data_IF_090586517366
#
_entry.id   IF_090586517366
#
_cell.length_a   1.000
_cell.length_b   1.000
_cell.length_c   1.000
_cell.angle_alpha   90.00
_cell.angle_beta   90.00
_cell.angle_gamma   90.00
#
_symmetry.space_group_name_H-M   'P 1'
#
loop_
_entity.id
_entity.type
_entity.pdbx_description
1 polymer ?
#
# COMPACT_ATOMS: atom_id res chain seq x y z
N UNK A 1 -82.19 55.42 -19.36
CA UNK A 1 -82.29 56.34 -20.51
C UNK A 1 -80.20 56.40 -20.93
N UNK A 2 -80.48 55.39 -22.31
CA UNK A 2 -79.43 55.82 -23.01
C UNK A 2 -78.67 56.44 -23.51
N UNK A 3 -77.42 55.43 -23.99
CA UNK A 3 -77.10 55.81 -25.56
C UNK A 3 -75.77 54.45 -25.81
N UNK A 4 -76.20 54.67 -26.60
CA UNK A 4 -75.19 52.95 -27.14
C UNK A 4 -74.00 53.98 -27.78
N UNK A 5 -72.53 53.84 -28.00
CA UNK A 5 -72.00 54.43 -29.26
C UNK A 5 -71.04 53.53 -29.51
N UNK A 6 -71.21 52.31 -30.76
CA UNK A 6 -70.62 51.78 -31.35
C UNK A 6 -69.07 52.09 -31.66
N UNK A 7 -68.24 51.54 -32.08
CA UNK A 7 -66.78 51.64 -32.57
C UNK A 7 -66.01 50.53 -33.03
N UNK A 8 -65.45 50.81 -34.10
CA UNK A 8 -65.24 49.62 -35.12
C UNK A 8 -64.28 48.75 -34.72
N UNK A 9 -63.91 47.66 -35.37
CA UNK A 9 -63.10 46.48 -35.36
C UNK A 9 -62.31 46.76 -36.50
N UNK A 10 -60.83 46.78 -35.96
CA UNK A 10 -59.39 47.24 -36.51
C UNK A 10 -58.68 45.58 -36.56
N UNK A 11 -59.38 45.07 -37.66
CA UNK A 11 -58.40 43.85 -37.86
C UNK A 11 -56.63 43.82 -37.71
N UNK A 12 -56.22 43.73 -37.17
CA UNK A 12 -54.73 43.94 -37.51
C UNK A 12 -54.17 42.31 -37.44
N UNK A 13 -53.61 42.04 -38.56
CA UNK A 13 -53.41 40.43 -39.36
C UNK A 13 -51.99 40.75 -38.62
N UNK A 14 -51.38 39.63 -37.44
CA UNK A 14 -50.54 39.20 -37.24
C UNK A 14 -49.53 38.31 -38.36
N UNK A 15 -48.51 38.58 -38.26
CA UNK A 15 -47.44 37.65 -39.36
C UNK A 15 -47.28 36.22 -38.05
N UNK A 16 -47.10 34.97 -39.20
CA UNK A 16 -46.95 33.93 -38.14
C UNK A 16 -45.43 33.63 -38.29
N UNK A 17 -44.73 33.80 -37.43
CA UNK A 17 -43.50 33.74 -37.14
C UNK A 17 -42.96 31.82 -37.13
N UNK A 18 -42.72 31.45 -37.67
CA UNK A 18 -42.41 29.95 -37.61
C UNK A 18 -41.36 30.16 -36.60
N UNK A 19 -41.07 29.21 -35.16
CA UNK A 19 -40.38 29.40 -34.61
C UNK A 19 -39.71 27.92 -34.81
N UNK A 20 -38.53 27.86 -35.76
CA UNK A 20 -37.80 26.28 -36.02
C UNK A 20 -36.91 25.60 -34.26
N UNK A 21 -37.85 25.09 -33.60
CA UNK A 21 -37.35 24.77 -32.61
C UNK A 21 -35.77 23.50 -32.40
N UNK A 22 -35.06 24.73 -32.47
CA UNK A 22 -34.11 23.80 -32.49
C UNK A 22 -33.65 22.65 -31.01
N UNK A 23 -33.90 21.58 -31.24
CA UNK A 23 -33.75 20.84 -29.98
C UNK A 23 -32.33 20.47 -30.28
N UNK A 24 -31.84 21.03 -28.88
CA UNK A 24 -30.86 20.64 -28.47
C UNK A 24 -30.11 20.02 -27.70
N UNK A 25 -30.15 18.73 -28.39
CA UNK A 25 -29.62 17.52 -27.67
C UNK A 25 -28.99 17.73 -26.49
N UNK A 26 -29.64 17.34 -25.34
CA UNK A 26 -28.78 17.05 -24.21
C UNK A 26 -27.82 16.26 -23.64
N UNK A 27 -26.57 16.68 -23.93
CA UNK A 27 -25.58 15.21 -23.60
C UNK A 27 -26.66 14.53 -22.38
N UNK A 28 -26.58 12.95 -22.72
CA UNK A 28 -27.12 12.25 -21.60
C UNK A 28 -25.73 11.89 -21.16
N UNK A 29 -25.51 13.12 -20.26
CA UNK A 29 -23.99 12.44 -18.76
C UNK A 29 -24.50 11.37 -17.78
N UNK A 30 -25.31 10.15 -18.36
CA UNK A 30 -25.27 9.07 -17.36
C UNK A 30 -24.25 7.97 -17.30
N UNK A 31 -22.68 8.20 -17.58
CA UNK A 31 -21.82 7.20 -17.19
C UNK A 31 -22.32 6.60 -15.69
N UNK A 32 -23.19 5.72 -15.81
CA UNK A 32 -23.17 4.73 -14.48
C UNK A 32 -21.76 4.88 -14.00
N UNK A 33 -21.41 4.94 -13.30
CA UNK A 33 -20.07 4.56 -12.52
C UNK A 33 -20.43 3.67 -11.90
N UNK A 34 -19.99 2.22 -12.79
CA UNK A 34 -20.13 0.75 -11.94
C UNK A 34 -19.16 1.32 -11.14
N UNK A 35 -19.07 0.18 -9.90
CA UNK A 35 -18.82 0.12 -8.39
C UNK A 35 -17.36 -1.25 -9.44
N UNK A 36 -16.24 -0.37 -9.02
CA UNK A 36 -15.38 -1.30 -9.38
C UNK A 36 -15.16 -2.57 -8.63
N UNK A 37 -14.82 -3.82 -9.07
CA UNK A 37 -14.99 -5.19 -8.36
C UNK A 37 -13.63 -4.86 -7.73
N UNK A 38 -13.90 -5.91 -6.90
CA UNK A 38 -12.35 -6.41 -6.30
C UNK A 38 -11.51 -6.55 -6.73
N UNK A 39 -11.52 -7.60 -8.32
CA UNK A 39 -10.33 -7.37 -9.11
C UNK A 39 -9.71 -6.33 -9.73
N UNK A 40 -11.08 -5.18 -10.06
CA UNK A 40 -10.65 -4.50 -11.03
C UNK A 40 -9.62 -3.50 -9.75
N UNK A 41 -10.01 -3.51 -8.71
CA UNK A 41 -9.13 -2.18 -7.83
C UNK A 41 -7.67 -2.95 -7.30
N UNK A 42 -7.74 -4.10 -7.11
CA UNK A 42 -6.35 -4.83 -7.27
C UNK A 42 -5.69 -4.96 -8.80
N UNK A 43 -5.98 -5.08 -9.55
CA UNK A 43 -5.38 -4.68 -10.79
C UNK A 43 -4.97 -3.50 -11.09
N UNK A 44 -5.58 -2.39 -10.83
CA UNK A 44 -4.99 -0.96 -11.15
C UNK A 44 -4.24 -0.82 -10.17
N UNK A 45 -4.11 -1.28 -8.95
CA UNK A 45 -2.79 -0.87 -7.68
C UNK A 45 -1.91 -1.57 -7.97
N UNK A 46 -2.17 -3.07 -8.39
CA UNK A 46 -1.01 -4.02 -9.00
C UNK A 46 0.24 -2.59 -10.44
N UNK A 47 -0.67 -2.97 -11.34
CA UNK A 47 -0.72 -2.01 -12.51
C UNK A 47 0.34 -0.47 -11.98
N UNK A 48 0.04 0.32 -11.28
CA UNK A 48 0.32 1.51 -10.39
C UNK A 48 1.96 1.01 -9.91
N UNK A 49 1.85 -0.14 -8.81
CA UNK A 49 3.14 -0.77 -8.21
C UNK A 49 3.97 -0.88 -9.17
N UNK A 50 3.83 -1.52 -10.26
CA UNK A 50 4.98 -2.52 -11.13
C UNK A 50 5.35 -1.31 -11.91
N UNK A 51 4.81 -0.14 -12.37
CA UNK A 51 5.16 0.90 -12.75
C UNK A 51 6.14 1.78 -12.36
N UNK A 52 5.99 1.71 -11.01
CA UNK A 52 7.27 2.33 -10.12
C UNK A 52 8.54 2.22 -10.27
N UNK A 53 9.76 3.02 -10.68
CA UNK A 53 11.60 2.18 -10.46
C UNK A 53 11.75 2.88 -8.94
N UNK A 54 11.23 3.49 -8.70
CA UNK A 54 11.83 4.20 -7.53
C UNK A 54 10.46 5.05 -6.28
N UNK A 55 10.41 4.77 -5.07
CA UNK A 55 9.25 5.33 -4.50
C UNK A 55 10.25 5.95 -3.15
N UNK A 56 9.52 6.47 -2.50
CA UNK A 56 9.72 6.48 -0.95
C UNK A 56 8.11 6.34 -0.37
N UNK A 57 8.24 5.86 1.27
CA UNK A 57 6.97 5.72 1.55
C UNK A 57 7.19 5.76 3.47
N UNK A 58 6.14 6.24 3.93
CA UNK A 58 6.06 6.09 5.61
C UNK A 58 5.06 5.63 6.07
N UNK A 59 5.34 4.28 6.86
CA UNK A 59 4.25 3.39 7.55
C UNK A 59 4.42 3.69 8.25
N UNK A 60 2.95 3.93 9.73
CA UNK A 60 2.69 4.04 11.01
C UNK A 60 2.46 2.42 10.80
N UNK A 61 2.70 1.56 11.69
CA UNK A 61 2.92 0.16 12.31
C UNK A 61 2.37 0.22 13.58
N UNK A 62 1.48 -0.90 13.61
CA UNK A 62 1.31 -1.61 15.31
C UNK A 62 1.48 -3.28 15.13
N UNK A 63 1.86 -4.15 15.75
CA UNK A 63 1.51 -5.36 15.67
C UNK A 63 1.25 -6.35 17.06
N UNK A 64 0.85 -7.15 16.87
CA UNK A 64 0.39 -8.01 18.23
C UNK A 64 1.92 -8.86 18.18
N UNK A 65 2.15 -9.56 19.47
CA UNK A 65 2.66 -10.32 20.26
C UNK A 65 1.90 -11.24 21.14
N UNK A 66 1.85 -12.60 21.48
CA UNK A 66 1.72 -13.39 22.12
C UNK A 66 2.41 -14.07 23.05
N UNK A 67 2.08 -13.51 24.52
CA UNK A 67 3.01 -14.23 25.46
C UNK A 67 3.03 -15.20 25.99
N UNK A 68 3.73 -15.89 26.52
CA UNK A 68 3.65 -17.04 26.85
C UNK A 68 2.68 -17.64 27.61
N UNK A 69 2.18 -16.47 28.82
CA UNK A 69 0.40 -16.80 29.23
C UNK A 69 -0.84 -16.85 28.27
N UNK A 70 -0.35 -16.98 26.86
CA UNK A 70 -1.68 -16.68 25.75
C UNK A 70 -1.66 -14.93 25.74
N UNK A 71 -1.75 -13.95 26.60
CA UNK A 71 -2.01 -12.22 26.21
C UNK A 71 -1.43 -12.18 25.58
N UNK A 72 -2.32 -11.50 24.66
CA UNK A 72 -1.68 -10.46 23.63
C UNK A 72 -1.31 -9.24 24.06
N UNK A 73 0.27 -8.72 23.61
CA UNK A 73 0.23 -6.98 23.87
C UNK A 73 0.39 -6.67 22.14
N UNK A 74 0.21 -5.16 21.95
CA UNK A 74 0.45 -4.34 20.85
C UNK A 74 1.48 -3.40 20.82
N UNK A 75 2.59 -3.93 19.89
CA UNK A 75 3.57 -2.50 20.09
C UNK A 75 3.35 -1.79 18.67
N UNK A 76 3.80 -0.67 19.13
CA UNK A 76 3.50 0.35 17.97
C UNK A 76 5.30 0.63 17.20
N UNK A 77 5.09 1.22 16.10
CA UNK A 77 6.53 1.54 15.36
C UNK A 77 5.88 2.50 14.15
N UNK A 78 7.32 3.09 13.83
CA UNK A 78 7.16 4.07 12.46
C UNK A 78 8.18 3.65 11.40
N UNK A 79 8.12 3.34 10.25
CA UNK A 79 9.32 3.19 9.53
C UNK A 79 9.46 4.15 8.09
N UNK A 80 10.36 4.25 7.76
CA UNK A 80 10.31 4.95 6.35
C UNK A 80 11.13 3.87 5.59
N UNK A 81 10.97 4.27 4.16
CA UNK A 81 11.13 3.05 3.43
C UNK A 81 11.48 3.85 2.19
N UNK A 82 12.76 3.45 1.24
CA UNK A 82 13.02 4.10 -0.04
C UNK A 82 13.69 2.57 -0.95
N UNK A 83 13.35 2.73 -1.86
CA UNK A 83 13.18 1.71 -3.19
C UNK A 83 13.85 2.16 -4.14
N UNK A 84 14.50 1.76 -4.58
CA UNK A 84 14.82 2.03 -5.81
C UNK A 84 15.48 0.50 -6.51
N UNK A 85 13.87 0.29 -8.02
CA UNK A 85 14.48 -0.97 -8.80
C UNK A 85 15.52 -1.15 -9.31
N UNK A 86 15.90 -2.50 -9.51
CA UNK A 86 15.22 -3.56 -9.23
C UNK A 86 16.25 -3.96 -7.95
N UNK A 87 17.15 -3.10 -7.47
CA UNK A 87 17.89 -3.75 -6.64
C UNK A 87 18.43 -2.92 -5.31
N UNK A 88 17.80 -2.22 -4.90
CA UNK A 88 18.24 -0.72 -4.24
C UNK A 88 16.98 -1.00 -2.89
N UNK A 89 17.19 -0.93 -1.47
CA UNK A 89 16.06 -0.88 -0.44
C UNK A 89 16.86 -0.22 0.71
N UNK A 90 16.21 0.54 1.42
CA UNK A 90 16.62 1.51 2.58
C UNK A 90 15.20 1.44 3.21
N UNK A 91 14.96 0.81 4.56
CA UNK A 91 14.17 0.74 5.34
C UNK A 91 14.74 1.08 6.94
N UNK A 92 14.39 2.54 7.58
CA UNK A 92 14.68 2.78 8.96
C UNK A 92 13.51 2.54 9.91
N UNK A 93 13.54 1.70 10.58
CA UNK A 93 12.39 1.47 11.59
C UNK A 93 12.78 2.16 12.97
N UNK A 94 11.64 2.30 13.27
CA UNK A 94 12.00 2.72 14.86
C UNK A 94 10.43 2.49 15.68
N UNK A 95 10.72 1.50 17.02
CA UNK A 95 9.42 0.88 17.83
C UNK A 95 9.93 0.84 19.04
N UNK A 96 8.97 0.43 19.94
CA UNK A 96 8.71 0.26 20.92
C UNK A 96 9.65 -0.86 21.85
N UNK A 97 10.54 -1.69 20.90
CA UNK A 97 11.08 -2.64 21.29
C UNK A 97 13.17 -2.43 20.41
N UNK A 98 13.11 -2.00 19.64
CA UNK A 98 14.01 -1.93 18.55
C UNK A 98 13.97 -0.32 17.85
N UNK A 99 15.25 -0.30 17.43
CA UNK A 99 15.39 0.74 16.38
C UNK A 99 16.53 0.37 15.71
N UNK A 100 16.08 0.09 14.26
CA UNK A 100 16.83 -0.54 13.34
C UNK A 100 17.00 0.34 11.81
N UNK A 101 17.77 -0.14 11.41
CA UNK A 101 18.24 0.58 9.98
C UNK A 101 18.61 -0.88 9.41
N UNK A 102 17.48 -1.28 7.68
CA UNK A 102 18.14 -2.00 6.83
C UNK A 102 18.83 -1.42 5.83
N UNK A 103 19.61 -2.28 4.73
CA UNK A 103 20.12 -1.48 3.60
C UNK A 103 20.38 -2.44 2.85
N UNK A 104 20.22 -1.82 1.59
CA UNK A 104 20.28 -3.32 0.63
C UNK A 104 20.86 -2.77 -0.87
N UNK A 105 22.20 -2.63 -1.81
CA UNK A 105 22.95 -2.33 -2.29
C UNK A 105 23.14 -2.76 -3.37
N UNK A 106 22.33 -4.52 -3.83
CA UNK A 106 22.62 -4.73 -4.88
C UNK A 106 23.29 -6.03 -4.85
N UNK A 107 24.43 -5.81 -3.35
CA UNK A 107 25.31 -6.78 -3.70
C UNK A 107 25.61 -7.40 -2.13
N UNK A 108 25.13 -6.46 -0.96
CA UNK A 108 25.26 -7.09 0.14
C UNK A 108 23.93 -6.56 1.37
N UNK A 109 23.41 -7.06 1.73
CA UNK A 109 22.42 -5.95 2.78
C UNK A 109 22.92 -6.02 3.80
N UNK A 110 22.79 -4.73 4.44
CA UNK A 110 23.22 -4.56 6.40
C UNK A 110 21.81 -4.38 7.40
N UNK A 111 21.77 -5.27 8.58
CA UNK A 111 20.96 -4.76 9.31
C UNK A 111 21.90 -4.11 10.34
N UNK A 112 21.39 -2.66 10.64
CA UNK A 112 21.95 -2.49 12.40
C UNK A 112 20.96 -2.00 13.15
N UNK A 113 21.60 -2.18 14.36
CA UNK A 113 20.76 -2.35 15.69
C UNK A 113 21.35 -0.90 16.33
N UNK A 114 20.49 0.21 16.26
CA UNK A 114 20.90 1.64 16.70
C UNK A 114 20.82 1.90 17.66
N UNK A 115 20.31 0.96 19.13
CA UNK A 115 20.12 1.35 20.28
C UNK A 115 21.77 0.76 21.06
N UNK A 116 22.10 -0.58 20.43
CA UNK A 116 22.91 -1.54 20.31
C UNK A 116 24.66 -1.18 19.88
N UNK A 117 24.27 0.00 19.25
CA UNK A 117 25.50 0.41 18.00
C UNK A 117 26.00 -1.42 17.66
N UNK A 118 25.70 -1.96 17.22
CA UNK A 118 25.69 -3.35 16.78
C UNK A 118 25.12 -3.28 15.06
N UNK A 119 26.29 -4.03 14.24
CA UNK A 119 25.33 -4.16 12.73
C UNK A 119 26.30 -5.57 12.06
N UNK A 120 25.53 -5.78 11.64
CA UNK A 120 26.12 -7.32 10.80
C UNK A 120 25.63 -6.73 8.70
N UNK A 121 26.95 -7.22 8.12
CA UNK A 121 26.81 -7.40 6.63
C UNK A 121 27.09 -8.44 6.27
N UNK A 122 26.04 -8.78 5.15
CA UNK A 122 26.24 -10.30 4.37
C UNK A 122 26.06 -10.13 3.14
N UNK A 123 26.85 -10.83 2.16
CA UNK A 123 26.25 -10.87 0.82
C UNK A 123 25.39 -11.30 0.39
N UNK A 124 24.35 -10.82 -0.60
CA UNK A 124 23.22 -10.86 -1.25
C UNK A 124 23.18 -11.13 -2.70
N UNK A 125 22.10 -11.77 -3.12
CA UNK A 125 21.84 -11.88 -4.60
C UNK A 125 21.35 -10.54 -5.05
N UNK A 126 20.98 -10.42 -6.49
CA UNK A 126 21.44 -8.85 -7.34
C UNK A 126 20.33 -8.14 -7.26
N UNK A 127 19.31 -9.05 -6.65
CA UNK A 127 17.84 -8.47 -6.93
C UNK A 127 17.06 -8.38 -6.00
N UNK A 128 16.13 -7.24 -5.36
CA UNK A 128 15.29 -7.41 -4.12
C UNK A 128 14.75 -8.74 -3.36
N UNK A 129 14.14 -9.39 -4.48
CA UNK A 129 13.03 -9.79 -4.70
C UNK A 129 14.20 -11.56 -3.87
N UNK A 130 15.11 -12.04 -4.71
CA UNK A 130 16.13 -12.92 -3.81
C UNK A 130 16.57 -12.46 -3.18
N UNK A 131 16.87 -11.16 -2.63
CA UNK A 131 17.83 -10.57 -1.13
C UNK A 131 16.69 -10.60 -0.29
N UNK A 132 15.05 -10.46 -0.27
CA UNK A 132 14.04 -10.41 0.58
C UNK A 132 14.28 -11.76 0.94
N UNK A 133 13.88 -12.93 0.17
CA UNK A 133 13.76 -14.44 0.22
C UNK A 133 14.83 -14.80 1.33
N UNK A 134 16.46 -14.34 0.64
CA UNK A 134 17.59 -15.01 1.58
C UNK A 134 17.35 -14.15 3.33
N UNK A 135 17.10 -13.08 3.63
CA UNK A 135 17.17 -12.58 4.75
C UNK A 135 15.53 -13.63 5.33
N UNK A 136 14.50 -13.78 4.86
CA UNK A 136 13.35 -14.28 5.36
C UNK A 136 13.87 -15.74 5.74
N UNK A 137 14.38 -16.57 4.64
CA UNK A 137 14.71 -17.98 4.87
C UNK A 137 15.66 -18.25 5.38
N UNK A 138 16.98 -17.86 5.29
CA UNK A 138 18.08 -18.08 5.34
C UNK A 138 18.18 -17.60 7.02
N UNK A 139 17.62 -16.35 7.68
CA UNK A 139 17.87 -15.85 8.83
C UNK A 139 16.73 -15.43 9.51
N UNK A 140 15.86 -16.29 9.28
CA UNK A 140 14.79 -16.19 9.72
C UNK A 140 14.09 -14.47 10.30
N UNK A 141 14.53 -13.72 9.81
CA UNK A 141 14.27 -12.27 9.42
C UNK A 141 12.76 -12.03 9.05
N UNK A 142 11.48 -11.86 9.48
CA UNK A 142 10.65 -11.31 8.69
C UNK A 142 10.40 -10.22 8.28
N UNK A 143 10.08 -9.66 7.56
CA UNK A 143 9.79 -8.46 6.51
C UNK A 143 8.53 -8.03 6.47
N UNK A 144 7.28 -7.64 6.77
CA UNK A 144 6.20 -7.48 6.71
C UNK A 144 6.08 -6.08 5.72
N UNK A 145 5.22 -6.58 4.49
CA UNK A 145 4.94 -5.66 3.19
C UNK A 145 6.49 -5.55 2.13
N UNK A 146 7.39 -6.24 2.68
CA UNK A 146 8.44 -6.68 1.87
C UNK A 146 8.23 -6.40 0.31
N UNK A 147 7.19 -7.29 0.15
CA UNK A 147 6.15 -7.62 -1.17
C UNK A 147 5.70 -6.07 -2.01
N UNK A 148 5.87 -4.78 -1.19
CA UNK A 148 5.59 -3.66 -1.88
C UNK A 148 7.16 -3.27 -2.64
N UNK A 149 8.48 -3.50 -2.22
CA UNK A 149 9.70 -2.95 -2.64
C UNK A 149 9.97 -4.14 -3.74
N UNK A 150 9.58 -5.62 -4.07
CA UNK A 150 8.85 -6.45 -4.94
C UNK A 150 8.90 -6.12 -6.60
N UNK A 151 10.03 -6.58 -7.89
CA UNK A 151 9.64 -5.96 -8.95
C UNK A 151 8.59 -6.44 -9.39
N UNK A 152 7.34 -7.01 -8.76
CA UNK A 152 6.04 -7.87 -9.20
C UNK A 152 5.48 -7.93 -7.89
N UNK A 153 5.00 -6.52 -7.06
CA UNK A 153 4.38 -6.82 -5.64
C UNK A 153 3.37 -7.83 -5.77
N UNK A 154 2.89 -7.59 -6.58
CA UNK A 154 0.85 -8.19 -6.88
C UNK A 154 1.88 -9.25 -7.44
N UNK A 155 2.33 -9.88 -7.92
CA UNK A 155 2.68 -11.59 -8.03
C UNK A 155 2.91 -12.11 -6.71
N UNK A 156 3.34 -11.55 -6.13
CA UNK A 156 4.26 -11.49 -4.56
C UNK A 156 3.06 -12.00 -3.63
N UNK A 157 1.88 -10.47 -3.28
CA UNK A 157 0.68 -10.79 -3.02
C UNK A 157 -0.23 -11.96 -2.85
N UNK A 158 -0.40 -12.11 -4.65
CA UNK A 158 -1.24 -12.75 -4.91
C UNK A 158 -0.72 -14.47 -4.93
N UNK A 159 0.00 -14.78 -4.45
CA UNK A 159 0.72 -16.34 -4.87
C UNK A 159 0.09 -17.54 -4.05
N UNK A 160 -0.07 -16.82 -2.52
CA UNK A 160 -0.78 -17.84 -1.81
C UNK A 160 -2.88 -17.23 -1.64
N UNK A 161 -3.51 -16.35 -2.41
CA UNK A 161 -4.60 -15.71 -2.08
C UNK A 161 -5.30 -16.23 -3.04
N UNK A 162 -6.62 -16.92 -1.96
CA UNK A 162 -7.19 -17.72 -3.04
C UNK A 162 -8.52 -17.49 -2.87
N UNK A 163 -8.89 -16.14 -2.64
CA UNK A 163 -10.37 -15.72 -2.47
C UNK A 163 -9.99 -14.03 -2.62
N UNK A 164 -10.82 -13.11 -2.93
CA UNK A 164 -10.76 -11.72 -2.77
C UNK A 164 -12.47 -11.30 -2.73
N UNK A 165 -12.69 -10.50 -1.71
CA UNK A 165 -14.15 -10.09 -1.75
C UNK A 165 -13.80 -8.70 -1.47
N UNK A 166 -15.14 -7.56 -2.01
CA UNK A 166 -15.35 -6.67 -1.60
C UNK A 166 -15.89 -6.34 -0.64
N UNK A 167 -15.58 -5.79 0.56
CA UNK A 167 -15.80 -5.60 1.55
C UNK A 167 -16.87 -4.25 1.50
N UNK A 168 -16.51 -3.29 1.25
CA UNK A 168 -17.59 -1.81 0.70
C UNK A 168 -16.81 -0.49 0.53
N UNK A 169 -17.03 0.38 0.72
CA UNK A 169 -16.38 1.49 1.01
C UNK A 169 -15.82 2.27 2.15
N UNK A 170 -14.74 2.47 2.80
CA UNK A 170 -14.79 2.21 4.11
C UNK A 170 -14.07 3.80 4.34
N UNK A 171 -13.18 4.51 5.45
CA UNK A 171 -12.40 5.57 5.72
C UNK A 171 -11.07 5.18 6.48
N UNK A 172 -10.18 5.55 5.62
CA UNK A 172 -8.72 5.68 6.56
C UNK A 172 -8.65 7.36 6.77
N UNK A 173 -8.33 7.80 7.54
CA UNK A 173 -7.88 8.94 7.82
C UNK A 173 -8.97 9.91 7.40
N UNK A 174 -10.23 10.03 7.28
CA UNK A 174 -11.37 10.84 6.77
C UNK A 174 -11.26 10.76 4.89
N UNK A 175 -10.29 9.91 4.61
CA UNK A 175 -10.13 9.58 3.03
C UNK A 175 -11.16 8.67 2.97
N UNK A 176 -12.00 8.25 1.71
CA UNK A 176 -12.60 7.60 0.85
C UNK A 176 -11.75 6.37 0.51
N UNK A 177 -12.18 5.41 0.97
CA UNK A 177 -11.15 3.67 0.09
C UNK A 177 -11.75 2.63 -0.20
N UNK A 178 -11.37 1.95 -0.87
CA UNK A 178 -11.99 0.61 -1.33
C UNK A 178 -11.26 -0.37 -0.48
N UNK A 179 -12.41 -1.12 0.71
CA UNK A 179 -11.83 -1.83 1.09
C UNK A 179 -11.80 -3.19 0.95
N UNK A 180 -10.90 -4.03 0.83
CA UNK A 180 -10.49 -5.30 0.11
C UNK A 180 -10.04 -6.69 1.47
N UNK A 181 -10.56 -7.63 1.16
CA UNK A 181 -10.48 -8.94 2.20
C UNK A 181 -10.10 -10.09 1.25
N UNK A 182 -8.46 -10.40 1.00
CA UNK A 182 -7.96 -11.08 0.49
C UNK A 182 -7.66 -12.37 1.61
N UNK A 183 -8.39 -13.82 1.23
CA UNK A 183 -8.04 -14.89 2.04
C UNK A 183 -7.08 -15.48 1.07
N UNK A 184 -5.74 -15.88 2.30
CA UNK A 184 -5.02 -17.15 1.65
C UNK A 184 -4.72 -17.90 2.49
N UNK A 185 -3.73 -18.75 2.41
CA UNK A 185 -3.71 -19.92 3.29
C UNK A 185 -3.39 -19.90 4.75
N UNK A 186 -2.32 -19.17 4.70
CA UNK A 186 -1.55 -19.00 6.19
C UNK A 186 -1.82 -17.85 6.62
N UNK A 187 -2.52 -16.85 5.59
CA UNK A 187 -2.85 -15.32 6.09
C UNK A 187 -3.52 -14.52 5.81
N UNK A 188 -4.47 -13.95 5.92
CA UNK A 188 -5.41 -12.92 5.40
C UNK A 188 -4.86 -11.46 4.98
N UNK A 189 -4.78 -11.31 4.32
CA UNK A 189 -4.74 -9.50 3.72
C UNK A 189 -6.10 -9.05 3.91
N UNK A 190 -6.00 -8.05 5.06
CA UNK A 190 -6.88 -6.46 4.66
C UNK A 190 -6.57 -5.58 3.80
N UNK A 191 -7.13 -4.95 2.80
CA UNK A 191 -5.91 -3.83 2.14
C UNK A 191 -7.83 -2.73 2.24
N UNK A 192 -6.91 -1.30 2.07
CA UNK A 192 -8.08 0.14 1.79
C UNK A 192 -6.72 0.80 0.50
N UNK A 193 -7.66 0.93 -0.47
CA UNK A 193 -7.13 1.20 -1.30
C UNK A 193 -7.85 2.62 -1.90
N UNK A 194 -6.68 4.04 -1.98
CA UNK A 194 -7.73 5.09 -2.72
C UNK A 194 -8.39 5.24 -3.65
N UNK A 195 -9.54 5.85 -3.55
CA UNK A 195 -10.41 5.80 -4.80
C UNK A 195 -10.02 6.53 -6.09
N UNK A 196 -8.62 6.85 -6.16
CA UNK A 196 -7.86 7.88 -7.12
C UNK A 196 -8.09 6.80 -8.98
N UNK A 197 -7.65 8.18 -9.52
CA UNK A 197 -6.99 7.32 -10.89
C UNK A 197 -5.89 6.29 -10.68
N UNK A 198 -5.33 6.96 -9.63
CA UNK A 198 -3.60 6.07 -9.92
C UNK A 198 -4.13 5.60 -7.87
N UNK A 199 -4.39 4.77 -7.96
CA UNK A 199 -4.74 4.32 -6.80
C UNK A 199 -4.13 3.55 -5.90
N UNK A 200 -3.67 4.12 -4.32
CA UNK A 200 -2.58 4.07 -3.75
C UNK A 200 -2.99 3.23 -2.43
N UNK A 201 -1.87 1.82 -2.06
CA UNK A 201 -2.41 1.29 -0.48
C UNK A 201 -2.16 2.34 0.60
N UNK A 202 -3.09 2.40 1.24
CA UNK A 202 -3.14 3.34 2.50
C UNK A 202 -3.07 2.62 3.52
N UNK A 203 -3.60 1.36 3.46
CA UNK A 203 -3.70 0.85 4.87
C UNK A 203 -3.80 -0.76 4.44
N UNK A 204 -3.38 -1.94 5.28
CA UNK A 204 -2.99 -2.94 5.20
C UNK A 204 -2.65 -3.29 6.91
N UNK A 205 -4.05 -4.66 7.19
CA UNK A 205 -3.83 -5.70 8.01
C UNK A 205 -3.52 -7.20 7.06
N UNK A 206 -2.89 -7.55 7.80
CA UNK A 206 -1.89 -8.94 7.92
C UNK A 206 -2.54 -9.24 9.03
N UNK A 207 -3.11 -10.63 8.85
CA UNK A 207 -3.71 -11.36 10.28
C UNK A 207 -2.71 -12.98 9.78
N UNK A 208 -1.72 -13.40 10.85
CA UNK A 208 -1.23 -14.84 10.56
C UNK A 208 -1.85 -16.02 11.29
N UNK A 209 -2.66 -17.02 10.57
CA UNK A 209 -4.07 -17.62 11.21
C UNK A 209 -3.04 -18.99 11.42
N UNK A 210 -2.16 -19.47 11.21
CA UNK A 210 -1.51 -20.32 11.23
C UNK A 210 -0.65 -20.22 12.48
N UNK A 211 -0.18 -19.05 13.35
CA UNK A 211 0.47 -18.58 14.62
C UNK A 211 -0.89 -18.64 16.02
N UNK A 212 0.14 -19.06 16.60
CA UNK A 212 -1.14 -18.89 17.88
C UNK A 212 -1.84 -17.53 18.43
N UNK A 213 -3.14 -17.40 18.47
CA UNK A 213 -3.77 -16.39 18.94
C UNK A 213 -3.78 -15.49 17.75
N UNK A 214 -3.55 -15.87 16.51
CA UNK A 214 -4.14 -14.65 15.38
C UNK A 214 -3.58 -13.70 15.20
N UNK A 215 -1.74 -13.36 15.63
CA UNK A 215 -1.71 -12.25 15.62
C UNK A 215 -1.89 -11.39 14.51
N UNK A 216 -2.05 -10.41 14.55
CA UNK A 216 -1.92 -9.09 13.73
C UNK A 216 -0.75 -8.22 13.55
N UNK A 217 -0.57 -7.53 12.13
CA UNK A 217 0.69 -6.68 11.88
C UNK A 217 -0.14 -5.32 11.32
N UNK A 218 -0.44 -4.27 11.28
CA UNK A 218 -1.46 -3.13 10.53
C UNK A 218 -0.08 -2.39 10.14
N UNK A 219 -0.21 -1.96 9.22
CA UNK A 219 0.50 -0.40 8.55
C UNK A 219 -0.76 0.40 7.80
N UNK A 220 -0.20 1.20 8.62
CA UNK A 220 -0.70 3.01 7.79
C UNK A 220 -0.12 3.44 6.62
N UNK A 221 0.08 3.64 5.54
CA UNK A 221 0.86 3.79 4.70
C UNK A 221 0.46 5.48 4.27
N UNK A 222 1.74 6.40 4.26
CA UNK A 222 1.92 7.91 3.74
C UNK A 222 2.99 8.37 3.56
N UNK A 223 2.82 9.71 2.73
CA UNK A 223 3.29 10.51 2.03
C UNK A 223 4.67 9.48 1.24
N UNK A 224 3.94 8.83 0.36
CA UNK A 224 4.11 8.14 -1.33
C UNK A 224 4.57 9.13 -1.96
N UNK A 225 5.88 9.13 -2.28
CA UNK A 225 6.44 9.89 -3.59
C UNK A 225 7.19 9.21 -4.15
N UNK A 226 7.15 9.03 -5.39
CA UNK A 226 7.28 7.95 -6.62
C UNK A 226 8.46 9.05 -7.63
N UNK A 227 9.07 10.16 -6.99
CA UNK A 227 9.50 10.89 -7.70
C UNK A 227 11.00 11.52 -6.49
N UNK A 228 11.50 10.69 -5.53
CA UNK A 228 12.25 10.65 -4.69
C UNK A 228 13.22 11.21 -5.02
N UNK A 229 14.48 12.59 -5.00
CA UNK A 229 15.76 12.72 -4.53
C UNK A 229 16.38 11.68 -4.43
N UNK A 230 16.75 10.51 -4.97
CA UNK A 230 17.83 9.33 -3.95
C UNK A 230 19.52 9.46 -4.77
N UNK A 231 19.94 9.23 -3.56
CA UNK A 231 22.02 9.14 -3.97
C UNK A 231 22.48 7.65 -3.54
N UNK A 232 23.29 7.51 -4.29
CA UNK A 232 23.80 5.79 -4.28
C UNK A 232 24.28 5.79 -2.64
N UNK A 233 24.28 6.86 -1.80
CA UNK A 233 24.56 6.57 -0.09
C UNK A 233 23.33 6.17 0.45
N UNK A 234 22.52 6.63 -0.24
CA UNK A 234 21.25 6.28 0.97
C UNK A 234 20.64 4.82 1.19
N UNK A 235 21.70 3.90 0.27
CA UNK A 235 21.83 2.43 0.24
C UNK A 235 22.74 1.78 1.02
N UNK A 236 23.65 2.51 1.41
CA UNK A 236 25.01 2.46 2.14
C UNK A 236 24.85 2.57 3.59
N UNK A 237 25.20 1.69 4.40
CA UNK A 237 25.13 1.93 5.86
C UNK A 237 26.80 2.36 6.11
N UNK A 238 26.92 3.64 6.77
CA UNK A 238 28.28 3.76 7.16
C UNK A 238 28.57 3.96 8.57
N UNK A 239 28.98 2.73 9.29
CA UNK A 239 29.03 2.56 11.08
C UNK A 239 29.89 3.65 11.40
N UNK A 240 29.49 4.09 12.27
CA UNK A 240 29.79 4.62 13.08
C UNK A 240 30.93 4.55 13.83
N UNK A 241 32.01 5.79 14.57
CA UNK A 241 33.30 5.47 15.53
C UNK A 241 33.25 3.78 16.51
N UNK A 242 31.88 4.01 17.01
CA UNK A 242 31.61 3.00 18.08
C UNK A 242 30.95 1.63 17.58
N UNK A 243 30.38 1.56 16.31
CA UNK A 243 29.92 0.54 15.88
C UNK A 243 30.47 -1.02 15.91
N UNK A 244 29.52 -1.60 16.21
CA UNK A 244 30.66 -2.89 15.97
C UNK A 244 29.96 -3.82 15.63
N UNK A 245 30.61 -4.56 14.73
CA UNK A 245 30.17 -5.67 13.20
C UNK A 245 30.49 -6.92 14.33
N UNK A 246 29.59 -7.96 14.24
CA UNK A 246 28.45 -9.02 14.42
C UNK A 246 28.26 -10.01 13.43
N UNK A 247 28.43 -11.25 13.57
CA UNK A 247 28.09 -12.30 13.13
C UNK A 247 26.63 -12.88 12.86
N UNK A 248 26.27 -12.71 11.95
CA UNK A 248 24.28 -13.34 12.11
C UNK A 248 24.63 -14.96 11.14
N UNK A 249 23.91 -15.79 12.41
CA UNK A 249 24.07 -16.84 12.16
C UNK A 249 22.56 -17.43 11.50
N UNK A 250 22.72 -18.42 10.46
CA UNK A 250 21.74 -19.02 9.89
C UNK A 250 20.77 -19.28 11.44
N UNK A 251 19.07 -18.94 10.84
CA UNK A 251 18.44 -19.48 11.92
C UNK A 251 18.54 -21.36 11.78
N UNK A 252 18.31 -21.53 12.88
CA UNK A 252 18.45 -23.26 13.49
C UNK A 252 17.20 -23.62 12.93
N UNK A 253 16.94 -24.17 11.81
CA UNK A 253 15.71 -25.43 11.33
C UNK A 253 14.93 -26.07 12.61
N UNK A 254 13.78 -25.51 12.46
CA UNK A 254 13.62 -26.03 14.28
C UNK A 254 12.91 -27.73 13.28
N UNK A 255 13.80 -28.73 12.59
CA UNK A 255 13.21 -29.81 12.04
C UNK A 255 14.09 -30.94 13.08
N UNK A 256 14.69 -30.63 14.01
CA UNK A 256 15.37 -31.10 15.19
C UNK A 256 15.37 -31.04 16.44
N UNK A 257 13.96 -30.92 16.96
CA UNK A 257 13.67 -31.29 18.65
C UNK A 257 12.99 -33.11 18.61
N UNK A 258 13.43 -33.97 19.39
CA UNK A 258 13.37 -35.28 19.08
C UNK A 258 11.79 -35.39 19.56
#
# INVERSE_FOLDING_TARGET
>A
MIMRRFMPILSLLLPWVTAAGVLAEIPTLSQEIRPKTAEQVIAQLCANLTKQRSFTVHMDVTYDDILDSGAKVQYSAYQNIWVEKPDRLRSDYTGDERVTRFFYDGKTFTLADLERDLYVTKPAPNTLDEALDQVEQRYGISIPMSNLAANDPCAELMADVKQIIFIGNDMVNREPMYHLLLIGSDRDYQIWVTQDATPLLRKAIITYKTLPGSPQYTAILSDWNFNPSITADTFTFQPGSESIGIELLPARDNQSQP
#
